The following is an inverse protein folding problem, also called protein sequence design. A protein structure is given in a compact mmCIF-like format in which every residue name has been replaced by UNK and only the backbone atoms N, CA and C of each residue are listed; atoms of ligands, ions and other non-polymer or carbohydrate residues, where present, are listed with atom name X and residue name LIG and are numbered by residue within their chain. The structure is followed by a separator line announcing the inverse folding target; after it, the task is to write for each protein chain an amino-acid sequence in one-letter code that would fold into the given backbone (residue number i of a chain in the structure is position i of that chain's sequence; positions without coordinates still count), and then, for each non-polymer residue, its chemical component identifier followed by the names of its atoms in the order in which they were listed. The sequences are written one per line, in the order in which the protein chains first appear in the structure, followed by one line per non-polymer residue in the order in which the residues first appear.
data_IF_218386767513
#
_entry.id   IF_218386767513
#
_cell.length_a   1.000
_cell.length_b   1.000
_cell.length_c   1.000
_cell.angle_alpha   90.00
_cell.angle_beta   90.00
_cell.angle_gamma   90.00
#
_symmetry.space_group_name_H-M   'P 1'
#
loop_
_entity.id
_entity.type
_entity.pdbx_description
1 polymer ?
#
# COMPACT_ATOMS: atom_id res chain seq x y z
N UNK A 1 69.41 -1.59 21.80
CA UNK A 1 68.82 -3.00 21.16
C UNK A 1 67.28 -2.92 21.45
N UNK A 2 66.40 -2.88 20.91
CA UNK A 2 65.75 -3.78 19.70
C UNK A 2 64.78 -4.20 21.32
N UNK A 3 63.23 -4.59 20.80
CA UNK A 3 62.51 -4.45 19.75
C UNK A 3 60.96 -3.83 20.20
N UNK A 4 60.63 -3.11 18.88
CA UNK A 4 59.43 -3.06 18.88
C UNK A 4 58.21 -3.83 18.57
N UNK A 5 56.89 -4.06 19.03
CA UNK A 5 55.96 -4.47 18.65
C UNK A 5 54.89 -3.94 18.74
N UNK A 6 54.59 -3.76 17.42
CA UNK A 6 53.24 -2.90 16.59
C UNK A 6 51.99 -4.42 16.81
N UNK A 7 51.30 -4.64 17.95
CA UNK A 7 50.19 -5.23 17.54
C UNK A 7 48.72 -4.28 16.55
N UNK A 8 48.73 -4.68 15.37
CA UNK A 8 47.84 -4.24 14.06
C UNK A 8 46.62 -5.00 14.56
N UNK A 9 45.37 -4.66 15.24
CA UNK A 9 44.70 -4.94 15.21
C UNK A 9 43.31 -4.70 13.90
N UNK A 10 43.60 -5.96 13.11
CA UNK A 10 42.53 -5.70 11.84
C UNK A 10 41.32 -5.57 12.50
N UNK A 11 40.78 -4.67 12.78
CA UNK A 11 39.28 -4.66 12.68
C UNK A 11 38.41 -4.94 11.51
N UNK A 12 38.33 -5.86 11.87
CA UNK A 12 37.22 -6.85 10.84
C UNK A 12 36.04 -5.92 10.67
N UNK A 13 35.30 -5.28 9.78
CA UNK A 13 34.63 -4.12 9.19
C UNK A 13 33.49 -5.44 9.03
N UNK A 14 32.63 -6.13 9.86
CA UNK A 14 31.47 -6.34 9.41
C UNK A 14 30.99 -5.44 8.70
N UNK A 15 30.66 -5.86 7.40
CA UNK A 15 29.68 -5.21 6.47
C UNK A 15 28.24 -5.99 7.11
N UNK A 16 27.47 -4.92 7.17
CA UNK A 16 26.24 -5.67 7.28
C UNK A 16 25.51 -5.98 5.88
N UNK A 17 25.12 -7.49 5.65
CA UNK A 17 24.83 -8.11 4.89
C UNK A 17 23.86 -6.77 4.08
N UNK A 18 24.28 -6.91 2.88
CA UNK A 18 23.12 -6.26 1.80
C UNK A 18 21.73 -6.53 1.63
N UNK A 19 21.25 -7.10 2.68
CA UNK A 19 19.70 -7.26 2.34
C UNK A 19 18.92 -6.58 3.61
N UNK A 20 18.01 -6.04 3.06
CA UNK A 20 17.14 -5.07 3.54
C UNK A 20 18.21 -3.69 3.95
N UNK A 21 18.11 -3.24 2.23
CA UNK A 21 17.82 -2.13 2.21
C UNK A 21 16.53 -1.52 2.34
N UNK A 22 16.19 -1.26 3.71
CA UNK A 22 14.65 -1.10 4.19
C UNK A 22 14.74 0.07 3.49
N UNK A 23 14.04 0.53 2.62
CA UNK A 23 13.61 1.55 2.02
C UNK A 23 12.79 2.17 2.81
N UNK A 24 12.83 3.00 4.14
CA UNK A 24 12.04 3.66 4.95
C UNK A 24 11.59 5.23 3.88
N UNK A 25 10.57 4.35 3.06
CA UNK A 25 9.88 5.74 2.32
C UNK A 25 9.21 6.28 3.44
N UNK A 26 9.78 7.19 4.32
CA UNK A 26 9.27 8.28 5.01
C UNK A 26 8.32 8.86 3.89
N UNK A 27 7.16 8.42 3.45
CA UNK A 27 5.76 9.39 3.38
C UNK A 27 5.51 9.85 5.15
N UNK A 28 6.22 11.33 4.79
CA UNK A 28 6.03 11.99 5.41
C UNK A 28 4.47 12.27 5.66
N UNK A 29 3.41 11.64 7.22
CA UNK A 29 2.25 11.09 7.01
C UNK A 29 1.28 12.50 6.58
N UNK A 30 1.99 13.67 6.61
CA UNK A 30 1.61 14.97 6.54
C UNK A 30 2.07 15.93 4.97
N UNK A 31 2.59 15.01 4.21
CA UNK A 31 2.99 15.35 2.71
C UNK A 31 1.07 15.48 1.80
N UNK A 32 0.95 16.30 1.35
CA UNK A 32 -0.03 16.15 0.22
C UNK A 32 0.34 15.90 -1.09
N UNK A 33 -0.43 15.22 -1.55
CA UNK A 33 -0.14 14.26 -2.66
C UNK A 33 -0.17 15.75 -3.64
N UNK A 34 1.01 15.37 -4.83
CA UNK A 34 0.78 16.48 -5.81
C UNK A 34 -0.44 15.95 -7.40
N UNK A 35 -0.19 14.51 -7.25
CA UNK A 35 -0.86 14.02 -8.02
C UNK A 35 -1.83 11.98 -7.57
N UNK A 36 -2.67 12.00 -8.37
CA UNK A 36 -3.45 11.35 -8.02
C UNK A 36 -3.38 10.65 -10.16
N UNK A 37 -3.54 8.88 -9.68
CA UNK A 37 -3.62 8.80 -10.91
C UNK A 37 -4.41 6.96 -10.57
N UNK A 38 -6.00 6.39 -11.63
CA UNK A 38 -6.00 5.64 -11.17
C UNK A 38 -6.75 4.76 -12.84
N UNK A 39 -6.80 3.84 -13.05
CA UNK A 39 -7.27 3.29 -14.28
C UNK A 39 -8.94 2.95 -14.26
N UNK A 40 -9.45 3.79 -15.26
CA UNK A 40 -10.82 3.66 -15.21
C UNK A 40 -11.62 2.07 -15.80
N UNK A 41 -10.50 1.32 -15.95
CA UNK A 41 -11.01 0.27 -16.43
C UNK A 41 -9.57 -0.60 -15.79
N UNK A 42 -9.40 -0.82 -14.54
CA UNK A 42 -8.31 -1.75 -13.68
C UNK A 42 -8.46 -1.27 -12.54
N UNK A 43 -7.35 -2.03 -11.21
CA UNK A 43 -7.44 -2.19 -9.69
C UNK A 43 -6.38 -1.29 -9.39
N UNK A 44 -5.36 -0.86 -10.54
CA UNK A 44 -4.15 0.07 -10.16
C UNK A 44 -4.35 1.57 -10.19
N UNK A 45 -4.08 2.17 -9.21
CA UNK A 45 -3.87 3.31 -8.51
C UNK A 45 -2.79 3.43 -8.08
N UNK A 46 -2.28 5.24 -8.42
CA UNK A 46 -0.61 5.66 -8.01
C UNK A 46 -1.11 7.09 -7.19
N UNK A 47 -0.64 7.75 -5.89
CA UNK A 47 -0.27 8.83 -5.82
C UNK A 47 0.95 9.42 -5.79
N UNK A 48 1.64 10.35 -6.35
CA UNK A 48 2.72 11.26 -6.53
C UNK A 48 2.74 12.37 -5.52
N UNK A 49 3.82 12.19 -4.57
CA UNK A 49 4.34 13.52 -3.57
C UNK A 49 5.48 13.71 -4.21
N UNK A 50 6.28 15.03 -3.75
CA UNK A 50 7.41 15.66 -4.67
C UNK A 50 8.59 14.67 -5.05
N UNK A 51 8.55 13.49 -3.89
CA UNK A 51 9.48 12.50 -4.38
C UNK A 51 9.53 11.01 -4.41
N UNK A 52 8.24 11.02 -4.08
CA UNK A 52 7.86 9.31 -4.33
C UNK A 52 6.45 9.24 -5.03
N UNK A 53 6.16 8.30 -5.91
CA UNK A 53 5.15 7.65 -6.17
C UNK A 53 5.31 6.41 -5.82
N UNK A 54 3.25 6.53 -4.97
CA UNK A 54 2.74 5.49 -3.93
C UNK A 54 2.06 4.50 -5.32
N UNK A 55 2.48 3.45 -5.26
CA UNK A 55 1.25 2.40 -6.40
C UNK A 55 0.57 1.65 -5.35
N UNK A 56 -0.31 1.32 -5.84
CA UNK A 56 -1.20 -0.06 -5.45
C UNK A 56 -2.25 -0.44 -6.14
N UNK A 57 -3.05 -1.34 -5.92
CA UNK A 57 -4.42 -1.82 -6.24
C UNK A 57 -5.17 -1.57 -5.71
N UNK A 58 -6.54 -1.56 -5.99
CA UNK A 58 -7.78 -1.42 -5.48
C UNK A 58 -8.88 -2.87 -5.78
N UNK A 59 -9.15 -3.32 -5.22
CA UNK A 59 -9.84 -4.57 -4.99
C UNK A 59 -11.56 -4.64 -4.50
N UNK A 60 -12.44 -5.52 -4.75
CA UNK A 60 -13.67 -5.16 -4.28
C UNK A 60 -13.49 -6.68 -3.70
N UNK A 61 -14.02 -7.00 -2.40
CA UNK A 61 -14.36 -8.46 -1.58
C UNK A 61 -15.68 -8.09 -0.85
N UNK A 62 -16.28 -9.62 -1.17
CA UNK A 62 -17.24 -9.74 -0.31
C UNK A 62 -17.45 -10.09 1.29
N UNK A 63 -16.11 -10.21 1.98
CA UNK A 63 -15.22 -10.77 2.95
C UNK A 63 -15.72 -9.17 3.99
N UNK A 64 -16.71 -9.87 4.52
CA UNK A 64 -17.53 -8.89 5.40
C UNK A 64 -16.56 -7.90 6.38
N UNK A 65 -16.23 -6.55 6.64
CA UNK A 65 -15.38 -6.40 6.99
C UNK A 65 -16.07 -5.92 7.72
N UNK A 66 -15.54 -5.32 9.39
CA UNK A 66 -15.80 -4.25 10.33
C UNK A 66 -14.87 -3.15 10.27
N UNK A 67 -15.79 -2.34 10.13
CA UNK A 67 -15.26 -0.83 9.25
C UNK A 67 -13.40 -1.07 10.01
N UNK A 68 -13.00 -0.26 8.93
CA UNK A 68 -11.10 -0.27 9.59
C UNK A 68 -10.73 -1.85 10.02
N UNK A 69 -10.69 -2.52 9.00
CA UNK A 69 -9.95 -4.16 8.99
C UNK A 69 -8.70 -3.62 7.69
N UNK A 70 -7.75 -5.16 8.21
CA UNK A 70 -6.77 -5.13 7.71
C UNK A 70 -6.59 -6.83 7.52
N UNK A 71 -6.17 -7.16 6.30
CA UNK A 71 -5.88 -8.66 5.92
C UNK A 71 -4.72 -8.73 5.23
N UNK A 72 -4.56 -9.73 5.84
CA UNK A 72 -3.12 -10.23 4.48
C UNK A 72 -3.40 -11.00 3.62
N UNK A 73 -4.78 -11.59 3.42
CA UNK A 73 -4.70 -12.15 2.36
C UNK A 73 -6.67 -11.75 2.01
N UNK A 74 -6.96 -11.89 1.23
CA UNK A 74 -8.35 -11.21 0.20
C UNK A 74 -9.01 -12.59 -0.64
N UNK A 75 -10.08 -12.82 -0.07
CA UNK A 75 -10.71 -14.19 -0.71
C UNK A 75 -11.50 -13.18 -1.97
N UNK A 76 -10.66 -13.04 -3.30
CA UNK A 76 -11.17 -12.72 -4.72
C UNK A 76 -11.76 -13.78 -5.47
N UNK A 77 -12.66 -14.34 -4.38
CA UNK A 77 -13.36 -15.37 -5.41
C UNK A 77 -14.86 -15.25 -5.76
N UNK A 78 -15.03 -13.65 -6.12
CA UNK A 78 -16.17 -13.28 -6.08
C UNK A 78 -16.51 -12.84 -7.89
N UNK A 79 -17.22 -13.68 -8.50
CA UNK A 79 -17.65 -13.62 -10.04
C UNK A 79 -19.19 -12.99 -10.03
N UNK A 80 -19.48 -12.47 -9.47
CA UNK A 80 -20.81 -12.47 -9.45
C UNK A 80 -20.61 -10.69 -9.09
N UNK A 81 -21.96 -9.82 -9.54
CA UNK A 81 -22.44 -8.80 -9.00
C UNK A 81 -23.62 -8.43 -8.04
N UNK A 82 -23.07 -8.61 -6.84
CA UNK A 82 -23.21 -8.39 -5.70
C UNK A 82 -23.71 -6.86 -5.55
N UNK A 83 -24.40 -6.02 -4.88
CA UNK A 83 -24.99 -4.78 -4.37
C UNK A 83 -23.60 -4.73 -3.17
N UNK A 84 -23.48 -5.82 -2.76
CA UNK A 84 -22.70 -5.22 -1.18
C UNK A 84 -21.14 -5.47 -1.94
N UNK A 85 -20.56 -4.68 -1.72
CA UNK A 85 -18.81 -4.79 -2.14
C UNK A 85 -18.10 -3.65 -1.64
N UNK A 86 -17.09 -4.49 -0.99
CA UNK A 86 -16.30 -3.41 0.36
C UNK A 86 -14.80 -3.73 -0.29
N UNK A 87 -14.07 -2.35 -0.86
CA UNK A 87 -13.31 -1.93 -1.18
C UNK A 87 -11.85 -2.22 -0.26
N UNK A 88 -10.99 -2.72 -0.93
CA UNK A 88 -10.04 -3.52 -0.15
C UNK A 88 -9.01 -2.63 -1.03
N UNK A 89 -7.54 -1.76 -0.37
CA UNK A 89 -6.61 -1.30 -1.02
C UNK A 89 -5.16 -1.86 -0.23
N UNK A 90 -4.41 -1.71 -1.40
CA UNK A 90 -2.88 -2.66 -1.04
C UNK A 90 -1.80 -1.60 -1.24
N UNK A 91 -0.96 -1.21 -1.29
CA UNK A 91 0.57 -0.68 -1.96
C UNK A 91 1.16 -1.61 -2.18
N UNK A 92 1.69 -1.73 -3.33
CA UNK A 92 2.74 -2.28 -4.10
C UNK A 92 3.83 -1.58 -4.42
N UNK A 93 3.74 -0.50 -3.96
CA UNK A 93 4.90 -0.09 -4.44
C UNK A 93 4.98 1.64 -4.00
N UNK A 94 6.39 1.87 -2.59
CA UNK A 94 7.44 1.48 -2.59
C UNK A 94 8.17 0.52 -1.99
N UNK A 95 6.83 -0.32 -0.97
CA UNK A 95 6.54 -1.49 -0.43
C UNK A 95 5.29 -1.97 -0.43
N UNK A 96 5.15 -3.01 -0.17
CA UNK A 96 4.26 -3.92 -0.44
C UNK A 96 3.33 -4.18 1.34
N UNK A 97 2.30 -3.44 1.31
CA UNK A 97 1.31 -3.42 2.65
C UNK A 97 0.34 -4.75 2.50
N UNK A 98 -0.03 -5.17 3.72
CA UNK A 98 -1.43 -5.47 3.65
C UNK A 98 -2.65 -4.94 3.29
N UNK A 99 -4.04 -5.83 2.60
CA UNK A 99 -4.82 -5.36 2.69
C UNK A 99 -5.61 -4.16 3.84
N UNK A 100 -6.29 -3.50 3.51
CA UNK A 100 -6.66 -2.19 4.02
C UNK A 100 -8.07 -2.21 3.67
N UNK A 101 -9.30 -2.00 4.45
CA UNK A 101 -10.22 -1.80 4.22
C UNK A 101 -10.41 -0.13 3.85
N UNK A 102 -11.03 0.17 2.50
CA UNK A 102 -11.10 1.55 2.43
C UNK A 102 -12.97 2.79 2.80
N UNK A 103 -13.99 1.54 2.31
CA UNK A 103 -14.89 1.80 2.31
C UNK A 103 -16.08 0.88 1.72
N UNK A 104 -17.29 0.64 2.38
CA UNK A 104 -18.12 -0.19 1.74
C UNK A 104 -18.65 0.83 0.73
N UNK A 105 -18.49 0.49 -1.20
CA UNK A 105 -18.66 1.04 -2.03
C UNK A 105 -19.17 0.09 -3.32
N UNK A 106 -20.13 0.20 -3.83
CA UNK A 106 -20.94 -0.27 -4.65
C UNK A 106 -21.79 0.91 -5.71
N UNK A 107 -21.32 1.55 -6.85
CA UNK A 107 -22.35 2.22 -7.54
C UNK A 107 -23.56 1.56 -7.87
N UNK A 108 -24.68 2.10 -7.28
CA UNK A 108 -25.99 1.57 -7.51
C UNK A 108 -26.58 1.05 -8.47
N UNK A 109 -26.36 1.77 -9.22
CA UNK A 109 -26.42 1.70 -10.95
C UNK A 109 -26.42 0.29 -11.73
N UNK A 110 -27.25 -0.47 -12.15
CA UNK A 110 -27.22 -1.50 -12.55
C UNK A 110 -26.77 -0.90 -14.38
N UNK A 111 -26.42 -2.36 -14.79
CA UNK A 111 -25.15 -2.43 -16.22
C UNK A 111 -23.78 -1.96 -15.96
N UNK A 112 -23.21 -3.02 -15.31
CA UNK A 112 -21.46 -3.14 -15.46
C UNK A 112 -21.11 -3.42 -14.39
N UNK A 113 -21.45 -3.71 -12.80
CA UNK A 113 -21.47 -3.95 -11.66
C UNK A 113 -20.11 -4.46 -11.27
N UNK A 114 -19.36 -5.46 -11.87
CA UNK A 114 -18.01 -5.67 -11.34
C UNK A 114 -16.55 -5.01 -11.99
N UNK A 115 -16.82 -4.60 -13.20
CA UNK A 115 -15.58 -3.97 -13.56
C UNK A 115 -15.68 -2.36 -12.95
N UNK A 116 -16.97 -2.26 -13.05
CA UNK A 116 -17.27 -0.43 -12.14
C UNK A 116 -16.77 -0.43 -10.64
N UNK A 117 -16.73 -1.78 -10.15
CA UNK A 117 -16.81 -1.99 -8.70
C UNK A 117 -14.86 -1.73 -9.16
N UNK A 118 -14.26 -2.57 -9.43
CA UNK A 118 -12.76 -2.31 -9.54
C UNK A 118 -12.11 -1.17 -9.68
N UNK A 119 -12.46 -0.26 -10.69
CA UNK A 119 -12.02 1.05 -11.29
C UNK A 119 -12.56 1.94 -9.93
N UNK A 120 -13.65 1.95 -9.06
CA UNK A 120 -14.19 2.72 -7.93
C UNK A 120 -13.37 2.47 -7.02
N UNK A 121 -12.84 1.21 -6.85
CA UNK A 121 -11.90 0.95 -5.49
C UNK A 121 -10.92 1.46 -5.95
N UNK A 122 -10.33 1.71 -7.09
CA UNK A 122 -9.18 1.67 -7.30
C UNK A 122 -9.07 3.50 -7.21
N UNK A 123 -9.99 4.19 -7.61
CA UNK A 123 -10.37 5.21 -7.32
C UNK A 123 -10.54 5.95 -5.81
N UNK A 124 -10.97 5.38 -5.39
CA UNK A 124 -11.23 5.32 -3.11
C UNK A 124 -9.66 5.20 -2.80
N UNK A 125 -8.80 4.09 -3.07
CA UNK A 125 -7.76 4.17 -2.72
C UNK A 125 -6.63 5.17 -2.89
N UNK A 126 -6.49 5.51 -4.13
CA UNK A 126 -5.99 7.02 -4.48
C UNK A 126 -6.52 8.10 -3.88
N UNK A 127 -7.63 8.33 -3.68
CA UNK A 127 -8.39 9.33 -3.34
C UNK A 127 -8.13 9.46 -1.60
N UNK A 128 -7.90 8.10 -0.77
CA UNK A 128 -7.92 7.90 0.60
C UNK A 128 -6.89 8.17 0.89
N UNK A 129 -6.08 7.48 0.09
CA UNK A 129 -4.18 7.59 0.06
C UNK A 129 -3.53 9.55 0.20
N UNK A 130 -4.27 9.79 -0.87
CA UNK A 130 -3.94 11.23 -1.27
C UNK A 130 -3.51 12.45 0.10
N UNK A 131 -4.54 12.16 1.22
CA UNK A 131 -4.76 12.77 2.38
C UNK A 131 -4.06 12.44 3.19
N UNK A 132 -3.74 13.14 3.97
CA UNK A 132 -3.17 12.95 5.75
C UNK A 132 -4.16 12.16 6.13
N UNK A 133 -4.62 11.42 7.28
CA UNK A 133 -5.36 10.54 7.41
C UNK A 133 -5.25 8.88 7.82
N UNK A 134 -5.94 8.56 8.43
CA UNK A 134 -6.31 7.20 9.43
C UNK A 134 -6.38 6.27 8.64
N UNK A 135 -6.80 6.29 7.41
CA UNK A 135 -6.44 5.21 6.06
C UNK A 135 -5.16 5.02 5.62
N UNK A 136 -4.68 6.45 5.38
CA UNK A 136 -3.04 6.45 5.11
C UNK A 136 -1.84 5.78 6.38
N UNK A 137 -2.38 6.19 7.10
CA UNK A 137 -1.44 6.11 8.37
C UNK A 137 -1.46 4.75 8.38
N UNK A 138 -3.02 3.91 8.53
CA UNK A 138 -3.10 2.47 8.70
C UNK A 138 -2.36 1.50 7.36
N UNK A 139 -2.32 2.44 6.40
CA UNK A 139 -2.03 1.43 5.25
C UNK A 139 -0.48 1.25 5.39
N UNK A 140 0.39 2.71 5.92
CA UNK A 140 1.67 2.89 5.96
C UNK A 140 2.40 1.82 7.31
N UNK A 141 1.21 1.62 8.35
CA UNK A 141 1.71 0.56 9.61
C UNK A 141 1.66 -0.35 9.37
N UNK A 142 1.68 -1.18 8.04
CA UNK A 142 1.24 -2.32 7.88
C UNK A 142 2.38 -2.76 6.89
N UNK A 143 3.19 -1.55 6.54
CA UNK A 143 4.71 -2.08 5.68
C UNK A 143 6.08 -2.52 6.06
N UNK A 144 5.50 -2.72 7.88
CA UNK A 144 6.36 -3.24 8.55
C UNK A 144 6.37 -5.11 9.16
N UNK A 145 5.57 -5.73 8.95
CA UNK A 145 5.31 -6.91 9.25
C UNK A 145 5.81 -8.27 8.08
#
# INVERSE_FOLDING_TARGET
MKKLLILTAVGAILAAPAIAAQKCVVLDSNAEAISIDYKLRGTDWSVSFENVTVKGVGFCSLDAPTADEISQELNFGYSGFSNRCNCWCRMTSPAVSQWVWSAEQCPASGVGGGENCMASCAAMCASSFRYPGDFRNKMLSTLFD
#
